data_IF_788041078413
#
_entry.id   IF_788041078413
#
_cell.length_a   1.000
_cell.length_b   1.000
_cell.length_c   1.000
_cell.angle_alpha   90.00
_cell.angle_beta   90.00
_cell.angle_gamma   90.00
#
_symmetry.space_group_name_H-M   'P 1'
#
loop_
_entity.id
_entity.type
_entity.pdbx_description
1 polymer ?
#
# COMPACT_ATOMS: atom_id res chain seq x y z
N UNK A 1 27.83 -2.12 -44.66
CA UNK A 1 27.62 -1.54 -42.86
C UNK A 1 26.47 -0.77 -43.04
N UNK A 2 25.37 -0.97 -42.32
CA UNK A 2 24.08 -0.04 -41.73
C UNK A 2 24.42 0.86 -41.01
N UNK A 3 24.19 2.15 -41.43
CA UNK A 3 24.78 3.09 -40.64
C UNK A 3 24.11 2.77 -39.07
N UNK A 4 24.38 3.51 -37.97
CA UNK A 4 23.70 3.46 -36.72
C UNK A 4 22.77 4.28 -36.84
N UNK A 5 21.23 3.81 -36.63
CA UNK A 5 20.20 4.97 -36.28
C UNK A 5 19.89 5.09 -34.77
N UNK A 6 19.38 6.20 -34.53
CA UNK A 6 18.70 6.70 -33.03
C UNK A 6 17.72 5.88 -33.05
N UNK A 7 17.42 5.39 -31.51
CA UNK A 7 16.09 4.69 -30.92
C UNK A 7 15.24 5.51 -31.16
N UNK A 8 13.82 5.64 -30.69
CA UNK A 8 12.89 6.49 -30.58
C UNK A 8 12.92 6.77 -28.83
N UNK A 9 12.60 8.00 -29.00
CA UNK A 9 12.79 8.85 -27.26
C UNK A 9 11.07 8.03 -26.50
N UNK A 10 11.36 7.57 -25.07
CA UNK A 10 10.05 7.46 -24.56
C UNK A 10 10.21 8.15 -23.52
N UNK A 11 8.95 8.89 -23.41
CA UNK A 11 8.55 9.86 -22.23
C UNK A 11 7.69 8.80 -21.02
N UNK A 12 8.08 8.66 -20.05
CA UNK A 12 7.66 7.93 -19.18
C UNK A 12 6.37 8.99 -18.27
N UNK A 13 5.65 7.75 -17.31
CA UNK A 13 5.13 8.83 -16.77
C UNK A 13 5.14 9.33 -15.58
N UNK A 14 6.69 8.78 -15.11
CA UNK A 14 7.29 9.45 -13.79
C UNK A 14 7.43 11.13 -14.00
N UNK A 15 6.96 11.64 -12.84
CA UNK A 15 7.11 13.09 -12.68
C UNK A 15 8.65 13.43 -11.90
N UNK A 16 9.93 13.38 -12.51
CA UNK A 16 11.28 14.12 -11.51
C UNK A 16 10.81 14.83 -10.56
N UNK A 17 10.01 16.04 -10.80
CA UNK A 17 9.91 16.25 -9.34
C UNK A 17 9.12 15.77 -8.04
N UNK A 18 8.62 15.10 -8.37
CA UNK A 18 7.50 13.84 -7.53
C UNK A 18 8.78 12.94 -7.04
N UNK A 19 9.12 12.31 -8.04
CA UNK A 19 10.34 11.13 -8.02
C UNK A 19 11.47 11.94 -6.98
N UNK A 20 12.17 13.02 -7.26
CA UNK A 20 12.63 13.68 -6.24
C UNK A 20 12.40 14.12 -4.89
N UNK A 21 11.16 14.42 -4.57
CA UNK A 21 10.79 14.32 -3.07
C UNK A 21 10.41 12.90 -2.65
N UNK A 22 10.15 11.93 -3.72
CA UNK A 22 9.59 10.46 -2.28
C UNK A 22 11.20 9.86 -2.42
N UNK A 23 11.74 10.29 -2.84
CA UNK A 23 13.51 9.62 -3.01
C UNK A 23 14.23 10.48 -1.86
N UNK A 24 14.10 11.80 -2.16
CA UNK A 24 14.72 12.79 -0.33
C UNK A 24 13.84 12.03 0.62
N UNK A 25 12.57 11.90 0.52
CA UNK A 25 12.03 11.53 2.22
C UNK A 25 11.93 9.84 2.67
N UNK A 26 12.35 9.27 1.63
CA UNK A 26 12.86 7.84 1.76
C UNK A 26 14.27 7.81 2.04
N UNK A 27 15.08 8.39 1.50
CA UNK A 27 16.89 8.73 1.91
C UNK A 27 16.42 9.21 3.81
N UNK A 28 15.78 10.35 3.74
CA UNK A 28 15.64 10.45 5.35
C UNK A 28 14.86 9.28 6.15
N UNK A 29 14.12 8.44 6.00
CA UNK A 29 13.70 7.85 6.32
C UNK A 29 14.72 6.66 6.84
N UNK A 30 14.84 6.36 5.84
CA UNK A 30 16.64 5.27 5.97
C UNK A 30 17.29 6.01 6.65
N UNK A 31 17.74 7.20 6.95
CA UNK A 31 18.92 7.37 7.91
C UNK A 31 18.16 7.71 9.40
N UNK A 32 16.83 7.71 9.49
CA UNK A 32 16.40 7.77 10.96
C UNK A 32 15.80 6.34 11.11
N UNK A 33 15.67 5.56 10.60
CA UNK A 33 15.42 4.22 10.83
C UNK A 33 15.86 2.76 10.71
N UNK A 34 16.96 3.36 9.89
CA UNK A 34 18.26 2.32 8.95
C UNK A 34 17.35 0.93 8.78
N UNK A 35 16.19 0.66 7.92
CA UNK A 35 15.81 -0.81 7.58
C UNK A 35 16.66 -1.54 6.11
N UNK A 36 16.42 -2.89 6.61
CA UNK A 36 16.80 -2.96 5.20
C UNK A 36 16.78 -2.85 3.67
N UNK A 37 15.55 -2.67 3.84
CA UNK A 37 14.54 -2.05 2.56
C UNK A 37 13.68 -1.18 2.47
N UNK A 38 13.74 0.20 2.03
CA UNK A 38 12.94 1.18 1.58
C UNK A 38 11.83 0.98 0.19
N UNK A 39 10.65 1.21 0.38
CA UNK A 39 10.35 1.20 -1.14
C UNK A 39 9.13 2.32 -0.69
N UNK A 40 8.90 3.10 -1.88
CA UNK A 40 8.18 3.85 -1.99
C UNK A 40 7.06 3.98 -3.36
N UNK A 41 6.16 3.96 -3.55
CA UNK A 41 5.49 4.31 -4.71
C UNK A 41 4.53 5.34 -5.04
N UNK A 42 4.22 5.84 -5.49
CA UNK A 42 3.17 6.86 -6.01
C UNK A 42 2.49 6.89 -7.65
N UNK A 43 1.44 6.68 -7.46
CA UNK A 43 -0.01 6.38 -8.53
C UNK A 43 -0.83 7.24 -8.62
N UNK A 44 -1.06 8.07 -9.96
CA UNK A 44 -2.75 8.41 -10.10
C UNK A 44 -3.79 7.23 -10.13
N UNK A 45 -4.68 7.35 -8.94
CA UNK A 45 -5.72 6.64 -8.96
C UNK A 45 -6.46 6.16 -10.29
N UNK A 46 -6.80 7.27 -11.08
CA UNK A 46 -7.64 7.35 -12.15
C UNK A 46 -7.36 6.91 -13.37
N UNK A 47 -5.89 7.01 -13.87
CA UNK A 47 -5.16 6.93 -15.05
C UNK A 47 -4.59 5.24 -14.53
N UNK A 48 -3.75 5.22 -13.14
CA UNK A 48 -3.09 3.83 -13.17
C UNK A 48 -1.55 4.38 -13.10
N UNK A 49 -1.29 5.70 -13.98
CA UNK A 49 -0.01 6.52 -14.06
C UNK A 49 1.07 6.86 -12.90
N UNK A 50 1.97 5.62 -12.72
CA UNK A 50 3.59 5.82 -11.72
C UNK A 50 3.96 7.18 -11.82
N UNK A 51 3.73 7.64 -10.93
CA UNK A 51 4.31 9.27 -10.57
C UNK A 51 5.74 9.23 -10.20
N UNK A 52 5.81 8.27 -9.53
CA UNK A 52 7.32 7.69 -9.02
C UNK A 52 7.34 6.34 -8.39
N UNK A 53 8.87 5.67 -8.31
CA UNK A 53 8.60 4.35 -8.13
C UNK A 53 10.29 4.58 -7.32
N UNK A 54 10.71 4.44 -5.85
CA UNK A 54 11.91 4.53 -5.55
C UNK A 54 12.00 3.36 -4.06
N UNK A 55 13.24 2.65 -4.26
CA UNK A 55 13.66 1.87 -3.72
C UNK A 55 14.79 2.33 -2.57
N UNK A 56 15.12 1.54 -1.90
CA UNK A 56 16.32 1.64 -0.73
C UNK A 56 17.27 -0.14 -0.64
N UNK A 57 17.92 -0.61 -0.54
CA UNK A 57 18.96 0.10 -1.29
C UNK A 57 19.15 0.42 -3.08
N UNK A 58 19.43 1.22 -3.37
CA UNK A 58 19.04 1.84 -4.84
C UNK A 58 21.07 1.01 -5.63
N UNK A 59 21.13 1.50 -6.78
CA UNK A 59 22.27 1.36 -7.70
C UNK A 59 22.36 2.57 -8.81
N UNK A 60 23.35 2.72 -8.71
CA UNK A 60 23.72 3.70 -9.95
C UNK A 60 24.25 2.91 -11.67
N UNK A 61 23.21 2.94 -12.39
CA UNK A 61 23.32 2.45 -13.90
C UNK A 61 24.75 2.45 -14.07
N UNK A 62 25.50 3.35 -13.86
CA UNK A 62 26.58 4.25 -14.56
C UNK A 62 27.82 2.59 -13.74
N UNK A 63 27.54 2.49 -12.76
CA UNK A 63 28.46 1.58 -11.66
C UNK A 63 29.08 -0.04 -12.71
N UNK A 64 27.47 -0.57 -13.29
CA UNK A 64 27.96 -1.45 -14.45
C UNK A 64 28.81 -1.57 -15.32
N UNK A 65 28.91 0.02 -16.14
CA UNK A 65 30.17 -0.03 -16.53
C UNK A 65 31.24 0.40 -16.26
N UNK A 66 32.06 0.80 -14.86
CA UNK A 66 32.82 1.61 -13.99
C UNK A 66 33.29 0.46 -13.22
N UNK A 67 32.38 -0.07 -12.41
CA UNK A 67 33.03 -1.10 -11.42
C UNK A 67 33.38 -2.46 -12.12
N UNK A 68 34.30 -3.17 -10.89
CA UNK A 68 34.61 -4.87 -11.60
C UNK A 68 33.40 -5.73 -11.51
N UNK A 69 33.30 -6.81 -11.92
CA UNK A 69 32.47 -7.97 -11.36
C UNK A 69 32.17 -8.27 -10.41
N UNK A 70 33.06 -8.29 -9.54
CA UNK A 70 33.13 -8.50 -8.01
C UNK A 70 31.82 -7.47 -7.52
N UNK A 71 32.14 -6.53 -7.68
CA UNK A 71 31.12 -5.14 -6.98
C UNK A 71 29.88 -5.46 -7.19
N UNK A 72 29.75 -5.70 -8.65
CA UNK A 72 28.16 -5.91 -8.92
C UNK A 72 27.24 -6.81 -8.38
N UNK A 73 28.30 -8.78 -8.44
CA UNK A 73 27.55 -9.50 -7.57
C UNK A 73 27.85 -9.21 -6.17
N UNK A 74 28.33 -8.63 -5.74
CA UNK A 74 28.17 -8.00 -4.26
C UNK A 74 26.94 -7.39 -3.85
N UNK A 75 26.33 -6.21 -5.19
CA UNK A 75 25.20 -5.76 -5.31
C UNK A 75 23.90 -6.33 -6.29
N UNK A 76 24.46 -7.08 -6.42
CA UNK A 76 23.29 -7.38 -7.54
C UNK A 76 21.56 -7.55 -6.96
N UNK A 77 21.94 -7.78 -5.69
CA UNK A 77 20.35 -7.49 -4.69
C UNK A 77 20.15 -6.21 -4.86
N UNK A 78 20.25 -5.15 -5.23
CA UNK A 78 20.30 -4.09 -5.08
C UNK A 78 19.59 -3.61 -6.44
N UNK A 79 20.17 -4.10 -7.22
CA UNK A 79 19.62 -3.78 -8.66
C UNK A 79 17.80 -4.42 -8.96
N UNK A 80 17.33 -4.82 -7.84
CA UNK A 80 16.19 -5.43 -8.09
C UNK A 80 15.32 -4.24 -7.86
N UNK A 81 14.25 -3.76 -8.81
CA UNK A 81 12.78 -3.44 -8.52
C UNK A 81 12.10 -4.03 -7.26
N UNK A 82 12.50 -3.70 -5.85
CA UNK A 82 11.58 -4.72 -4.94
C UNK A 82 10.25 -4.56 -4.59
N UNK A 83 9.79 -2.98 -5.39
CA UNK A 83 8.39 -2.58 -5.73
C UNK A 83 7.97 -3.29 -6.71
N UNK A 84 8.10 -4.12 -7.36
CA UNK A 84 7.58 -5.28 -8.37
C UNK A 84 7.97 -6.65 -8.44
N UNK A 85 9.08 -6.89 -7.53
CA UNK A 85 9.77 -8.36 -7.84
C UNK A 85 10.24 -8.44 -5.96
N UNK A 86 10.14 -8.51 -5.52
CA UNK A 86 9.63 -8.68 -3.77
C UNK A 86 8.14 -8.55 -3.27
N UNK A 87 8.24 -9.82 -2.83
CA UNK A 87 6.51 -10.31 -2.25
C UNK A 87 6.46 -10.42 -0.56
N UNK A 88 5.57 -9.92 0.21
CA UNK A 88 5.82 -10.22 1.58
C UNK A 88 3.94 -10.61 2.11
N UNK A 89 3.99 -10.72 2.94
CA UNK A 89 2.58 -10.44 3.65
C UNK A 89 2.01 -9.25 3.76
N UNK A 90 0.66 -8.75 2.94
CA UNK A 90 0.43 -7.29 3.11
C UNK A 90 -0.08 -6.65 4.86
N UNK A 91 -0.18 -7.47 5.57
CA UNK A 91 -0.80 -7.81 7.16
C UNK A 91 -2.22 -6.62 6.65
N UNK A 92 -2.06 -5.80 8.01
CA UNK A 92 -3.72 -5.08 7.84
C UNK A 92 -3.80 -4.24 6.87
N UNK A 93 -2.96 -4.18 5.88
CA UNK A 93 -3.36 -3.39 4.64
C UNK A 93 -4.06 -3.91 3.52
N UNK A 94 -4.76 -5.20 3.95
CA UNK A 94 -5.70 -6.04 3.32
C UNK A 94 -6.53 -6.17 3.67
N UNK A 95 -7.23 -5.46 4.88
CA UNK A 95 -8.09 -5.18 5.08
C UNK A 95 -9.23 -4.58 4.97
N UNK A 96 -8.69 -3.86 3.76
CA UNK A 96 -9.81 -3.19 3.11
C UNK A 96 -10.60 -4.26 1.95
N UNK A 97 -9.49 -4.89 1.42
CA UNK A 97 -9.99 -6.11 0.56
C UNK A 97 -11.10 -7.00 1.26
N UNK A 98 -11.09 -7.29 2.67
CA UNK A 98 -12.58 -7.90 3.48
C UNK A 98 -12.81 -7.10 3.67
N UNK A 99 -13.25 -5.80 4.08
CA UNK A 99 -14.32 -4.81 4.30
C UNK A 99 -15.01 -4.19 2.97
N UNK A 100 -14.07 -4.46 2.04
CA UNK A 100 -14.67 -3.75 0.92
C UNK A 100 -15.63 -5.04 0.02
N UNK A 101 -14.82 -6.48 0.44
CA UNK A 101 -16.24 -7.25 -0.34
C UNK A 101 -17.43 -7.50 0.99
N UNK A 102 -17.36 -7.51 2.02
CA UNK A 102 -18.14 -7.70 2.98
C UNK A 102 -19.65 -6.52 2.77
N UNK A 103 -18.76 -5.26 2.57
CA UNK A 103 -19.68 -3.97 2.05
C UNK A 103 -20.98 -4.16 0.80
N UNK A 104 -19.63 -4.75 0.17
CA UNK A 104 -20.27 -5.07 -1.81
C UNK A 104 -21.46 -6.25 -1.99
N UNK A 105 -21.33 -6.89 -0.70
CA UNK A 105 -22.04 -7.91 -1.05
C UNK A 105 -23.33 -7.69 0.24
N UNK A 106 -23.61 -6.73 0.39
CA UNK A 106 -24.36 -6.02 1.35
C UNK A 106 -24.57 -7.81 2.49
N UNK A 107 -23.35 -7.68 2.99
CA UNK A 107 -23.47 -9.20 3.87
C UNK A 107 -23.75 -8.38 5.15
N UNK A 108 -23.20 -6.78 5.66
CA UNK A 108 -23.21 -5.68 6.61
C UNK A 108 -23.48 -4.66 5.76
N UNK A 109 -23.57 -3.75 6.61
CA UNK A 109 -23.34 -2.21 6.28
C UNK A 109 -22.59 -1.53 7.13
N UNK A 110 -21.87 -0.51 7.01
CA UNK A 110 -20.80 0.35 7.65
C UNK A 110 -21.27 0.57 8.93
N UNK A 111 -22.59 0.74 9.74
CA UNK A 111 -22.91 0.59 11.00
C UNK A 111 -23.38 -0.80 11.95
N UNK A 112 -23.32 -1.84 10.98
CA UNK A 112 -23.02 -3.15 11.86
C UNK A 112 -22.42 -3.00 12.64
N UNK A 113 -22.57 -3.80 13.66
CA UNK A 113 -21.80 -4.44 15.24
C UNK A 113 -21.26 -5.44 15.16
N UNK A 114 -20.20 -5.87 14.99
CA UNK A 114 -19.40 -7.45 15.31
C UNK A 114 -18.99 -7.41 16.25
N UNK A 115 -19.50 -8.05 17.42
CA UNK A 115 -18.48 -8.51 18.60
C UNK A 115 -16.94 -9.21 18.72
N UNK A 116 -15.84 -8.48 18.61
CA UNK A 116 -14.76 -8.54 18.52
C UNK A 116 -14.03 -9.61 19.77
N UNK A 117 -14.63 -10.18 20.53
CA UNK A 117 -14.39 -11.07 21.76
C UNK A 117 -13.09 -11.04 22.78
N UNK A 118 -13.52 -9.33 23.27
CA UNK A 118 -12.58 -8.42 23.74
C UNK A 118 -10.97 -8.95 23.55
N UNK A 119 -10.65 -8.89 22.31
CA UNK A 119 -9.69 -9.13 21.72
C UNK A 119 -9.05 -10.83 21.81
N UNK A 120 -9.92 -11.74 21.80
CA UNK A 120 -9.49 -13.31 21.83
C UNK A 120 -10.54 -14.04 21.12
N UNK A 121 -9.88 -14.54 19.90
CA UNK A 121 -10.96 -15.47 19.45
C UNK A 121 -10.61 -16.37 19.27
N UNK A 122 -11.41 -17.98 19.35
CA UNK A 122 -11.35 -19.08 19.64
C UNK A 122 -11.71 -19.58 18.11
N UNK A 123 -10.92 -19.87 17.11
CA UNK A 123 -11.60 -20.31 15.97
C UNK A 123 -10.49 -22.22 15.34
N UNK A 124 -11.87 -22.79 15.31
CA UNK A 124 -10.62 -24.24 15.04
C UNK A 124 -9.93 -24.76 16.00
N UNK A 125 -9.80 -24.58 17.22
CA UNK A 125 -8.89 -24.31 17.88
C UNK A 125 -7.64 -23.43 18.47
N UNK A 126 -7.56 -22.55 17.61
CA UNK A 126 -6.53 -21.62 17.69
C UNK A 126 -6.66 -20.60 18.08
N UNK A 127 -6.53 -19.66 18.68
CA UNK A 127 -6.60 -18.12 19.28
C UNK A 127 -6.20 -17.18 17.97
N UNK A 128 -7.38 -16.21 17.75
CA UNK A 128 -6.66 -15.42 16.78
C UNK A 128 -7.30 -14.26 17.96
N UNK A 129 -5.87 -13.12 18.03
CA UNK A 129 -5.37 -11.99 18.83
C UNK A 129 -6.01 -10.85 18.15
N UNK A 130 -6.40 -9.64 18.62
CA UNK A 130 -6.43 -8.07 18.24
C UNK A 130 -5.16 -7.55 19.25
N UNK A 131 -4.16 -6.78 18.41
CA UNK A 131 -3.46 -6.00 18.93
C UNK A 131 -4.01 -5.50 20.27
N UNK A 132 -5.39 -4.86 20.21
CA UNK A 132 -5.54 -4.35 21.27
C UNK A 132 -7.04 -5.26 21.86
N UNK A 133 -7.50 -5.29 23.03
CA UNK A 133 -8.91 -5.70 23.30
C UNK A 133 -10.04 -5.11 22.57
N UNK A 134 -10.98 -5.40 21.98
CA UNK A 134 -12.04 -4.61 21.07
C UNK A 134 -13.58 -5.61 21.90
N UNK A 135 -14.21 -4.67 21.91
CA UNK A 135 -15.99 -5.59 22.16
C UNK A 135 -16.89 -5.64 21.34
N UNK A 136 -17.60 -4.86 20.96
CA UNK A 136 -18.30 -4.51 19.80
C UNK A 136 -17.64 -3.30 19.24
N UNK A 137 -17.52 -3.75 17.81
CA UNK A 137 -17.20 -2.47 17.03
C UNK A 137 -18.24 -2.65 15.94
N UNK A 138 -18.11 -1.36 15.05
CA UNK A 138 -19.13 -0.94 13.88
C UNK A 138 -18.02 -1.75 12.71
N UNK A 139 -18.48 -1.89 11.26
CA UNK A 139 -17.71 -2.42 10.46
C UNK A 139 -16.56 -1.07 9.98
N UNK A 140 -17.20 0.04 10.22
CA UNK A 140 -15.93 1.51 10.08
C UNK A 140 -15.31 1.39 11.20
N UNK A 141 -15.64 0.60 11.95
CA UNK A 141 -14.33 0.61 13.53
C UNK A 141 -13.37 -0.46 13.28
N UNK A 142 -14.15 -1.43 12.76
CA UNK A 142 -12.82 -2.60 12.29
C UNK A 142 -11.62 -2.03 11.25
N UNK A 143 -11.86 -1.55 10.51
CA UNK A 143 -10.97 -0.59 9.59
C UNK A 143 -10.73 -0.09 10.22
N UNK A 144 -10.87 0.92 10.96
CA UNK A 144 -10.50 2.10 11.97
C UNK A 144 -9.33 1.58 12.90
N UNK A 145 -9.61 0.58 13.53
CA UNK A 145 -9.10 0.28 15.16
C UNK A 145 -8.32 -1.07 14.28
N UNK A 146 -8.31 -1.29 13.10
CA UNK A 146 -7.81 -2.57 12.67
C UNK A 146 -7.59 -3.98 13.10
N UNK A 147 -9.07 -4.10 13.68
CA UNK A 147 -9.15 -5.56 14.72
C UNK A 147 -8.79 -6.81 12.90
N UNK A 148 -8.46 -7.86 14.13
CA UNK A 148 -8.05 -9.15 13.22
C UNK A 148 -9.60 -9.71 12.89
N UNK A 149 -9.74 -9.84 14.60
CA UNK A 149 -11.23 -10.48 14.99
C UNK A 149 -12.49 -9.84 14.18
N UNK A 150 -12.38 -8.73 13.84
CA UNK A 150 -13.25 -8.20 13.02
C UNK A 150 -13.34 -8.73 11.81
N UNK A 151 -12.02 -8.53 11.00
CA UNK A 151 -12.07 -8.76 9.57
C UNK A 151 -12.10 -10.21 9.25
N UNK A 152 -11.74 -11.01 10.11
CA UNK A 152 -12.08 -12.99 10.24
C UNK A 152 -13.34 -12.51 10.35
N UNK A 153 -14.64 -12.52 11.26
CA UNK A 153 -15.75 -12.50 11.00
C UNK A 153 -16.23 -12.00 9.75
N UNK A 154 -16.15 -10.95 9.23
CA UNK A 154 -16.36 -10.45 7.99
C UNK A 154 -16.51 -11.56 6.89
N UNK A 155 -14.82 -11.76 6.75
CA UNK A 155 -14.63 -13.15 5.92
C UNK A 155 -14.82 -14.22 6.38
N UNK A 156 -15.93 -14.97 7.37
CA UNK A 156 -16.24 -15.90 7.86
C UNK A 156 -17.78 -15.84 7.24
N UNK A 157 -18.60 -14.53 7.03
CA UNK A 157 -19.79 -14.18 6.86
C UNK A 157 -20.15 -14.49 5.22
N UNK A 158 -18.84 -13.90 4.59
CA UNK A 158 -18.79 -14.27 3.04
C UNK A 158 -18.49 -15.30 2.55
N UNK A 159 -17.96 -16.42 3.54
CA UNK A 159 -17.39 -17.69 2.92
C UNK A 159 -16.21 -17.27 2.05
N UNK A 160 -15.56 -18.74 1.72
CA UNK A 160 -14.46 -18.81 1.37
C UNK A 160 -14.47 -18.27 -0.02
N UNK A 161 -15.10 -19.19 -0.80
CA UNK A 161 -15.58 -18.76 -2.45
C UNK A 161 -15.65 -17.17 -2.89
N UNK A 162 -16.47 -16.41 -2.29
CA UNK A 162 -16.85 -15.22 -2.70
C UNK A 162 -15.73 -14.12 -1.90
N UNK A 163 -15.04 -15.00 -1.15
CA UNK A 163 -13.59 -13.91 -0.28
C UNK A 163 -12.73 -14.36 -1.18
N UNK A 164 -12.36 -15.64 -1.22
CA UNK A 164 -11.13 -15.68 -2.35
C UNK A 164 -11.35 -14.80 -4.50
N UNK A 165 -12.49 -15.08 -4.44
CA UNK A 165 -13.30 -14.09 -5.55
C UNK A 165 -12.75 -12.51 -5.53
N UNK A 166 -12.87 -11.72 -4.02
CA UNK A 166 -12.71 -10.37 -4.27
C UNK A 166 -11.05 -10.21 -4.13
N UNK A 167 -10.17 -11.34 -3.22
CA UNK A 167 -8.93 -11.44 -3.55
C UNK A 167 -8.54 -11.12 -5.06
N UNK A 168 -8.81 -11.97 -6.22
CA UNK A 168 -8.32 -12.26 -7.41
C UNK A 168 -9.10 -10.42 -8.31
N UNK A 169 -10.36 -10.64 -7.68
CA UNK A 169 -10.86 -9.26 -8.06
C UNK A 169 -9.98 -7.97 -8.12
N UNK A 170 -9.57 -7.79 -6.90
CA UNK A 170 -8.35 -6.83 -6.55
C UNK A 170 -7.07 -6.73 -7.00
N UNK A 171 -6.64 -7.97 -7.94
CA UNK A 171 -5.63 -8.10 -8.64
C UNK A 171 -4.55 -8.82 -7.78
N UNK A 172 -4.66 -9.40 -6.59
CA UNK A 172 -3.34 -10.08 -6.10
C UNK A 172 -3.57 -11.61 -6.65
N UNK A 173 -1.99 -12.09 -6.50
CA UNK A 173 -1.59 -13.24 -7.86
C UNK A 173 -2.26 -13.14 -8.86
N UNK A 174 -1.68 -12.61 -9.25
CA UNK A 174 -1.61 -11.83 -11.12
C UNK A 174 -0.89 -10.75 -11.22
N UNK A 175 0.19 -10.72 -12.21
CA UNK A 175 1.04 -9.32 -12.55
C UNK A 175 -0.13 -8.35 -12.65
N UNK A 176 0.19 -7.26 -12.52
CA UNK A 176 -0.20 -6.24 -12.45
C UNK A 176 -0.43 -5.53 -13.93
N UNK A 177 0.42 -6.30 -14.93
CA UNK A 177 1.20 -5.50 -16.40
C UNK A 177 1.48 -4.94 -16.52
N UNK A 178 2.78 -3.88 -15.16
CA UNK A 178 3.24 -2.61 -15.42
C UNK A 178 4.22 -3.37 -16.22
N UNK A 179 4.82 -2.30 -17.68
CA UNK A 179 5.81 -2.15 -18.44
C UNK A 179 7.32 -2.41 -17.63
N UNK A 180 7.29 -3.01 -16.94
CA UNK A 180 8.84 -3.10 -16.29
C UNK A 180 9.19 -4.64 -16.22
N UNK A 181 10.38 -5.07 -16.22
CA UNK A 181 11.23 -6.53 -16.12
C UNK A 181 10.80 -7.17 -14.77
N UNK A 182 11.08 -7.90 -14.68
CA UNK A 182 11.01 -8.47 -13.31
C UNK A 182 10.06 -8.50 -12.28
N UNK A 183 8.73 -8.58 -12.94
CA UNK A 183 6.99 -8.48 -12.05
C UNK A 183 7.10 -9.85 -11.90
N UNK A 184 6.51 -10.46 -10.44
CA UNK A 184 6.27 -11.29 -10.25
C UNK A 184 4.53 -10.87 -9.52
N UNK A 185 3.41 -12.66 -9.54
CA UNK A 185 2.61 -12.16 -9.13
C UNK A 185 1.63 -12.21 -8.18
N UNK A 186 3.13 -12.62 -7.04
CA UNK A 186 2.64 -13.11 -5.54
C UNK A 186 2.46 -13.57 -5.37
N UNK A 187 2.00 -14.66 -4.28
CA UNK A 187 1.40 -16.32 -4.22
C UNK A 187 0.24 -15.81 -3.47
N UNK A 188 -1.04 -16.18 -4.21
CA UNK A 188 -2.12 -16.83 -3.51
C UNK A 188 -2.91 -17.66 -3.78
N UNK A 189 -2.99 -18.49 -2.47
CA UNK A 189 -3.77 -20.10 -2.78
C UNK A 189 -5.08 -20.39 -3.22
N UNK A 190 -6.16 -20.98 -3.90
CA UNK A 190 -7.25 -21.01 -4.30
C UNK A 190 -7.90 -21.75 -2.72
N UNK A 191 -9.55 -21.99 -2.83
CA UNK A 191 -9.83 -22.29 -1.62
C UNK A 191 -9.83 -23.73 -1.13
N UNK A 192 -9.57 -24.01 -2.39
CA UNK A 192 -9.22 -26.03 -2.10
C UNK A 192 -7.55 -26.22 -1.52
N UNK A 193 -6.80 -25.83 -1.54
CA UNK A 193 -5.44 -25.60 -0.93
C UNK A 193 -5.77 -24.80 0.83
N UNK A 194 -7.11 -23.96 1.27
CA UNK A 194 -7.07 -24.08 2.23
C UNK A 194 -6.59 -24.59 3.44
N UNK A 195 -6.02 -24.46 4.54
CA UNK A 195 -6.25 -24.96 5.75
C UNK A 195 -7.64 -24.12 6.30
N UNK A 196 -8.18 -24.68 7.31
CA UNK A 196 -9.69 -24.78 8.22
C UNK A 196 -9.15 -23.34 9.24
N UNK A 197 -7.84 -22.79 8.62
CA UNK A 197 -7.47 -21.01 9.91
C UNK A 197 -7.54 -20.55 8.60
N UNK A 198 -7.59 -20.90 7.28
CA UNK A 198 -6.89 -19.82 6.31
C UNK A 198 -7.85 -18.30 6.48
N UNK A 199 -9.33 -18.91 6.18
CA UNK A 199 -10.72 -17.94 5.98
C UNK A 199 -10.20 -16.75 7.27
N UNK A 200 -9.44 -17.37 8.29
CA UNK A 200 -9.22 -16.30 9.68
C UNK A 200 -8.24 -15.71 9.61
N UNK A 201 -7.24 -15.90 8.65
CA UNK A 201 -5.99 -15.42 8.39
C UNK A 201 -5.73 -14.65 7.19
N UNK A 202 -5.94 -15.39 6.30
CA UNK A 202 -5.94 -13.91 4.96
C UNK A 202 -6.58 -12.76 5.07
N UNK A 203 -7.81 -13.09 5.75
CA UNK A 203 -8.78 -11.52 5.87
C UNK A 203 -7.76 -10.41 6.22
N UNK A 204 -7.05 -10.77 7.33
CA UNK A 204 -5.65 -9.60 7.82
C UNK A 204 -4.65 -9.70 7.42
N UNK A 205 -4.17 -10.02 5.87
CA UNK A 205 -2.92 -10.57 4.93
C UNK A 205 -1.74 -11.37 5.66
N UNK A 206 -2.29 -12.35 6.46
CA UNK A 206 -1.47 -13.39 6.11
C UNK A 206 -1.83 -14.62 5.11
N UNK A 207 -0.76 -15.14 5.09
CA UNK A 207 -0.97 -17.07 3.91
C UNK A 207 -1.40 -16.44 2.69
N UNK A 208 -0.82 -14.90 2.28
CA UNK A 208 -0.99 -14.29 0.97
C UNK A 208 0.48 -13.58 0.68
N UNK A 209 1.10 -13.69 -0.25
CA UNK A 209 2.40 -13.39 -0.45
C UNK A 209 1.88 -12.14 -2.19
N UNK A 210 1.98 -10.71 -1.61
CA UNK A 210 1.74 -9.63 -2.56
C UNK A 210 2.87 -8.47 -2.98
N UNK A 211 2.74 -8.23 -4.11
CA UNK A 211 3.94 -7.28 -4.37
C UNK A 211 3.80 -5.56 -3.62
N UNK A 212 4.47 -4.94 -3.03
CA UNK A 212 4.32 -3.30 -2.75
C UNK A 212 3.05 -2.62 -3.51
N UNK A 213 3.29 -3.21 -4.90
CA UNK A 213 2.18 -2.49 -6.62
C UNK A 213 1.14 -3.30 -6.09
N UNK A 214 0.97 -4.19 -5.82
CA UNK A 214 -0.13 -4.55 -5.97
C UNK A 214 -0.80 -4.03 -4.84
N UNK A 215 -0.44 -3.65 -3.64
CA UNK A 215 -1.05 -3.20 -2.64
C UNK A 215 -1.47 -1.81 -2.75
N UNK A 216 -0.49 -1.16 -3.54
CA UNK A 216 -0.91 -0.02 -3.95
C UNK A 216 -2.40 0.71 -5.11
N UNK A 217 -2.19 -0.62 -5.85
CA UNK A 217 -2.95 -0.40 -6.64
C UNK A 217 -4.29 -0.76 -6.77
N UNK A 218 -4.46 -2.25 -5.19
CA UNK A 218 -5.74 -2.11 -4.76
C UNK A 218 -6.70 -1.31 -4.02
N UNK A 219 -5.72 -0.49 -3.23
CA UNK A 219 -5.87 0.93 -2.53
C UNK A 219 -5.90 1.95 -3.54
N UNK A 220 -5.62 2.03 -4.91
CA UNK A 220 -6.15 3.34 -6.10
C UNK A 220 -7.59 2.57 -6.45
N UNK A 221 -8.11 1.71 -6.72
CA UNK A 221 -9.13 1.09 -6.92
C UNK A 221 -10.09 1.31 -6.20
N UNK A 222 -10.21 1.50 -4.63
CA UNK A 222 -10.82 1.79 -3.53
C UNK A 222 -11.13 3.71 -4.22
N UNK A 223 -9.82 4.09 -4.38
CA UNK A 223 -9.66 5.29 -4.48
C UNK A 223 -10.12 6.13 -5.50
N UNK A 224 -10.38 5.26 -6.50
CA UNK A 224 -10.95 5.18 -8.05
C UNK A 224 -12.61 4.60 -8.41
N UNK A 225 -13.29 4.63 -6.99
CA UNK A 225 -14.60 4.13 -6.93
C UNK A 225 -14.72 2.51 -7.19
N UNK A 226 -14.09 1.98 -7.19
CA UNK A 226 -13.93 0.59 -7.20
C UNK A 226 -13.83 0.16 -8.34
N UNK A 227 -12.77 1.28 -9.51
CA UNK A 227 -12.54 0.50 -10.71
C UNK A 227 -10.78 0.25 -10.62
N UNK A 228 -10.36 -0.55 -11.14
CA UNK A 228 -8.66 -1.21 -10.89
C UNK A 228 -8.53 -0.87 -12.46
N UNK A 229 -7.27 0.08 -12.24
CA UNK A 229 -6.65 0.42 -13.51
C UNK A 229 -5.34 -0.47 -13.60
N UNK A 230 -4.62 -0.77 -14.27
CA UNK A 230 -3.70 -0.90 -15.19
C UNK A 230 -2.30 -0.15 -14.72
N UNK A 231 -1.32 -0.12 -13.82
CA UNK A 231 0.00 0.44 -13.53
C UNK A 231 0.92 1.04 -15.30
N UNK A 232 1.04 1.73 -15.26
CA UNK A 232 1.62 2.72 -16.58
C UNK A 232 2.83 3.34 -15.71
N UNK A 233 4.29 3.00 -16.67
CA UNK A 233 5.23 3.77 -16.61
C UNK A 233 5.76 4.55 -17.74
N UNK A 234 4.88 4.22 -19.04
CA UNK A 234 5.24 4.62 -20.41
C UNK A 234 4.12 5.57 -20.67
N UNK A 235 4.35 6.94 -20.93
CA UNK A 235 3.06 7.54 -21.56
C UNK A 235 3.16 7.47 -23.07
N UNK A 236 4.07 7.78 -23.81
CA UNK A 236 4.37 8.21 -25.48
C UNK A 236 5.61 7.38 -25.85
N UNK A 237 5.53 7.41 -26.83
CA UNK A 237 6.75 7.40 -27.82
C UNK A 237 7.07 8.15 -28.78
N UNK A 238 8.14 8.57 -29.31
CA UNK A 238 8.44 9.78 -30.00
C UNK A 238 9.80 8.86 -31.05
N UNK A 239 10.05 9.66 -31.96
CA UNK A 239 10.73 9.21 -33.10
C UNK A 239 11.56 11.19 -32.75
N UNK A 240 12.79 11.00 -33.36
CA UNK A 240 13.89 12.22 -33.53
C UNK A 240 12.95 13.24 -33.25
N UNK A 241 12.47 13.57 -34.30
CA UNK A 241 11.97 14.61 -34.86
C UNK A 241 10.48 15.15 -34.28
N UNK A 242 10.03 14.17 -32.82
CA UNK A 242 9.07 14.55 -31.64
C UNK A 242 7.79 13.94 -32.72
N UNK A 243 7.81 13.28 -33.75
CA UNK A 243 6.69 12.45 -33.86
C UNK A 243 5.87 11.57 -33.04
N UNK A 244 4.89 11.40 -32.94
CA UNK A 244 4.32 10.26 -32.06
C UNK A 244 4.40 9.21 -33.15
N UNK A 245 4.99 7.79 -32.48
CA UNK A 245 4.95 6.60 -32.93
C UNK A 245 3.77 6.44 -32.04
N UNK A 246 3.92 5.98 -30.59
CA UNK A 246 2.80 4.89 -30.19
C UNK A 246 2.10 6.13 -28.60
N UNK A 247 0.98 5.79 -28.66
CA UNK A 247 0.53 6.38 -27.10
C UNK A 247 0.09 5.57 -26.19
N UNK A 248 0.02 5.15 -24.91
CA UNK A 248 -0.76 4.36 -24.02
C UNK A 248 -1.51 5.01 -22.88
N UNK A 249 -3.02 4.98 -23.60
CA UNK A 249 -3.57 5.54 -22.68
C UNK A 249 -3.95 4.76 -21.47
N UNK A 250 -5.10 5.42 -20.41
CA UNK A 250 -5.08 4.75 -19.04
C UNK A 250 -5.83 3.30 -19.43
N UNK A 251 -5.88 2.02 -19.10
CA UNK A 251 -6.32 1.03 -19.17
C UNK A 251 -7.19 0.22 -18.19
N UNK A 252 -8.95 0.55 -18.05
CA UNK A 252 -9.56 0.41 -16.71
C UNK A 252 -9.45 -1.55 -17.01
N UNK A 253 -8.84 -2.15 -15.81
CA UNK A 253 -9.12 -3.87 -15.86
C UNK A 253 -10.80 -4.18 -15.84
N UNK A 254 -11.28 -3.60 -14.28
CA UNK A 254 -12.29 -4.05 -14.15
C UNK A 254 -12.92 -3.38 -13.48
N UNK A 255 -14.04 -3.08 -13.55
CA UNK A 255 -14.82 -2.86 -12.02
C UNK A 255 -15.06 -3.50 -10.54
N UNK A 256 -14.45 -3.73 -9.60
CA UNK A 256 -13.66 -4.68 -9.00
C UNK A 256 -15.13 -4.42 -7.13
N UNK A 257 -15.46 -3.31 -6.96
CA UNK A 257 -16.92 -3.31 -6.16
C UNK A 257 -17.98 -1.67 -6.80
N UNK A 258 -18.77 -1.58 -6.07
CA UNK A 258 -19.87 -0.45 -6.74
C UNK A 258 -19.05 0.43 -6.34
N UNK A 259 -19.44 1.86 -6.81
CA UNK A 259 -18.96 2.98 -6.66
C UNK A 259 -19.23 3.95 -5.28
N UNK A 260 -20.40 3.08 -4.64
CA UNK A 260 -21.46 3.56 -3.71
C UNK A 260 -20.69 2.67 -2.68
N UNK A 261 -20.05 1.74 -2.64
CA UNK A 261 -19.26 0.83 -1.47
C UNK A 261 -17.74 1.19 -1.55
N UNK A 262 -17.29 1.55 -2.61
CA UNK A 262 -16.11 2.31 -2.56
C UNK A 262 -16.19 3.82 -1.41
N UNK A 263 -16.95 4.22 -1.50
CA UNK A 263 -17.14 5.58 -0.96
C UNK A 263 -17.05 5.42 0.46
N UNK A 264 -18.17 4.37 0.78
CA UNK A 264 -18.33 3.76 2.53
C UNK A 264 -17.32 3.20 3.14
N UNK A 265 -15.96 2.68 2.28
CA UNK A 265 -14.51 2.46 2.65
C UNK A 265 -13.46 3.42 2.63
N UNK A 266 -13.87 4.56 1.97
CA UNK A 266 -13.15 5.44 2.02
C UNK A 266 -13.49 6.30 3.19
N UNK A 267 -14.70 6.34 3.63
CA UNK A 267 -14.72 6.65 4.91
C UNK A 267 -14.41 6.51 5.85
N UNK A 268 -14.66 4.81 5.99
CA UNK A 268 -13.47 4.05 7.01
C UNK A 268 -12.20 4.65 7.22
N UNK A 269 -11.64 4.75 6.02
CA UNK A 269 -10.65 5.14 6.13
C UNK A 269 -9.56 6.44 6.32
N UNK A 270 -10.98 7.09 5.66
CA UNK A 270 -10.34 8.53 6.65
C UNK A 270 -10.65 8.70 8.52
N UNK A 271 -10.82 7.80 8.97
CA UNK A 271 -11.18 7.53 10.75
C UNK A 271 -9.99 6.89 10.57
N UNK A 272 -9.21 6.14 10.05
CA UNK A 272 -8.04 5.54 10.24
C UNK A 272 -6.47 6.67 10.49
N UNK A 273 -6.67 7.52 9.85
CA UNK A 273 -5.69 8.83 9.50
C UNK A 273 -6.60 10.15 10.61
N UNK A 274 -7.65 9.55 11.32
CA UNK A 274 -7.99 10.58 12.52
C UNK A 274 -7.13 10.44 13.62
N UNK A 275 -7.34 10.74 14.83
CA UNK A 275 -6.71 10.70 16.67
C UNK A 275 -7.31 9.96 16.98
N UNK A 276 -8.39 8.76 16.22
CA UNK A 276 -9.10 7.78 17.07
C UNK A 276 -8.59 6.61 15.92
N UNK A 277 -7.86 6.60 15.21
CA UNK A 277 -7.46 5.78 14.06
C UNK A 277 -5.85 5.32 14.15
N UNK A 278 -5.35 4.17 13.45
CA UNK A 278 -3.58 3.86 13.83
C UNK A 278 -3.02 4.68 13.09
N UNK A 279 -3.50 5.45 12.58
CA UNK A 279 -2.52 6.52 11.63
C UNK A 279 -2.55 7.66 11.56
N UNK A 280 -2.66 8.26 12.82
CA UNK A 280 -2.60 9.63 13.20
C UNK A 280 -1.49 10.29 12.35
N UNK A 281 -0.46 10.15 12.50
CA UNK A 281 1.07 10.83 12.17
C UNK A 281 0.94 10.50 10.60
N UNK A 282 -0.28 9.93 9.55
CA UNK A 282 -0.06 10.12 8.24
C UNK A 282 -0.75 11.22 7.91
N UNK A 283 -1.34 12.17 8.56
CA UNK A 283 -2.07 13.20 8.44
C UNK A 283 -1.35 14.14 7.30
N UNK A 284 -1.74 15.13 6.80
CA UNK A 284 -1.30 15.84 5.92
C UNK A 284 -1.88 17.15 6.38
N UNK A 285 -1.09 18.18 6.72
CA UNK A 285 -1.85 19.33 6.92
C UNK A 285 -2.69 19.81 5.96
N UNK A 286 -3.50 20.49 5.65
CA UNK A 286 -5.06 21.19 5.38
C UNK A 286 -5.15 19.84 4.18
N UNK A 287 -5.03 18.60 4.38
CA UNK A 287 -5.67 17.86 3.37
C UNK A 287 -6.57 16.93 4.14
N UNK A 288 -7.65 16.34 4.00
CA UNK A 288 -7.92 14.82 4.03
C UNK A 288 -7.63 13.65 3.64
N UNK A 289 -7.10 12.93 4.23
CA UNK A 289 -6.12 11.81 4.20
C UNK A 289 -7.27 10.69 4.26
N UNK A 290 -6.84 9.46 3.27
CA UNK A 290 -7.58 7.97 3.60
C UNK A 290 -6.25 6.98 3.50
N UNK A 291 -6.13 6.12 3.88
CA UNK A 291 -5.73 5.13 4.09
C UNK A 291 -5.38 3.83 4.87
N UNK A 292 -4.34 3.20 5.30
CA UNK A 292 -4.50 2.34 6.14
C UNK A 292 -3.05 1.31 6.25
N UNK A 293 -2.75 1.19 7.83
CA UNK A 293 -1.53 0.90 8.25
C UNK A 293 -1.30 -0.73 7.84
N UNK A 294 0.00 -1.18 7.34
CA UNK A 294 0.15 -2.38 7.88
C UNK A 294 1.38 -2.51 8.83
N UNK A 295 1.31 -3.89 9.31
CA UNK A 295 2.45 -4.08 10.24
C UNK A 295 2.41 -5.65 10.03
N UNK A 296 3.37 -6.21 9.85
CA UNK A 296 3.33 -7.65 9.09
C UNK A 296 4.71 -8.61 9.58
N UNK A 297 4.55 -9.55 10.90
CA UNK A 297 6.24 -10.14 11.10
C UNK A 297 6.61 -10.88 9.70
N UNK A 298 7.83 -10.54 9.73
CA UNK A 298 8.42 -11.35 8.86
C UNK A 298 8.80 -12.73 8.87
N UNK A 299 8.60 -13.39 7.94
CA UNK A 299 8.44 -15.03 7.42
C UNK A 299 9.96 -15.40 8.20
N UNK A 300 10.26 -16.73 8.60
CA UNK A 300 11.60 -17.17 8.75
C UNK A 300 11.23 -18.12 7.90
N UNK A 301 12.42 -18.03 7.09
CA UNK A 301 12.95 -19.18 5.86
C UNK A 301 12.83 -20.74 6.47
N UNK A 302 12.97 -20.93 7.46
CA UNK A 302 12.89 -21.99 8.31
C UNK A 302 11.66 -22.50 8.76
N UNK A 303 10.45 -21.84 8.79
CA UNK A 303 9.43 -21.59 8.68
C UNK A 303 8.75 -21.00 9.99
N UNK A 304 7.56 -20.18 10.24
CA UNK A 304 7.10 -19.68 11.15
C UNK A 304 7.31 -17.96 10.61
N UNK A 305 7.70 -16.93 11.91
CA UNK A 305 7.68 -15.95 11.94
C UNK A 305 9.26 -15.06 13.10
N UNK A 306 9.78 -14.28 12.26
CA UNK A 306 10.90 -13.80 13.33
C UNK A 306 10.82 -12.78 13.55
N UNK A 307 10.46 -13.38 15.38
CA UNK A 307 9.91 -12.61 16.14
C UNK A 307 11.03 -11.09 16.01
N UNK A 308 9.67 -9.93 16.69
CA UNK A 308 10.64 -8.55 16.79
C UNK A 308 11.23 -8.28 15.31
N UNK A 309 10.63 -8.61 14.40
CA UNK A 309 11.20 -8.65 12.65
C UNK A 309 10.15 -8.11 12.14
N UNK A 310 10.22 -6.67 11.36
CA UNK A 310 8.64 -6.70 11.13
C UNK A 310 8.86 -5.98 9.16
N UNK A 311 7.69 -5.84 8.48
CA UNK A 311 7.58 -4.85 7.43
C UNK A 311 6.40 -4.36 8.03
N UNK A 312 6.89 -3.22 7.98
CA UNK A 312 6.09 -1.71 8.38
C UNK A 312 5.47 -0.93 7.18
N UNK A 313 4.32 -0.39 7.08
CA UNK A 313 3.69 0.25 6.15
C UNK A 313 2.61 0.91 6.04
N UNK A 314 2.40 1.87 5.21
CA UNK A 314 1.23 3.02 5.30
C UNK A 314 0.78 3.14 3.69
N UNK A 315 -0.15 2.52 3.19
CA UNK A 315 -1.25 3.17 2.18
C UNK A 315 -2.06 4.05 2.36
N UNK A 316 -2.13 5.03 1.15
CA UNK A 316 -2.71 6.00 1.51
C UNK A 316 -3.14 7.46 0.09
N UNK A 317 -4.04 7.62 0.11
CA UNK A 317 -4.42 8.80 -0.83
C UNK A 317 -4.82 10.45 -0.04
N UNK A 318 -4.75 11.35 -1.07
CA UNK A 318 -5.16 12.87 -0.94
C UNK A 318 -5.55 13.46 -2.39
N UNK A 319 -6.40 14.30 -2.06
CA UNK A 319 -7.72 14.05 -0.93
C UNK A 319 -8.31 13.34 -0.91
N UNK A 320 -9.23 12.66 0.25
CA UNK A 320 -9.34 11.78 0.21
C UNK A 320 -11.25 11.42 -0.74
N UNK A 321 -12.28 12.95 -1.13
CA UNK A 321 -12.51 13.13 -1.91
C UNK A 321 -12.84 12.88 -2.96
N UNK A 322 -11.15 13.14 -3.74
CA UNK A 322 -10.86 13.38 -5.19
C UNK A 322 -9.32 13.23 -5.08
N UNK A 323 -8.97 12.22 -4.72
CA UNK A 323 -8.03 11.70 -5.01
C UNK A 323 -6.81 12.15 -5.88
N UNK A 324 -5.74 13.23 -6.17
CA UNK A 324 -5.30 13.20 -6.83
C UNK A 324 -3.79 12.68 -7.19
N UNK A 325 -3.74 11.65 -6.21
CA UNK A 325 -2.49 10.74 -5.81
C UNK A 325 -2.68 9.84 -4.54
N UNK A 326 -2.40 8.54 -5.30
CA UNK A 326 -1.84 7.38 -3.97
C UNK A 326 -0.88 7.18 -3.86
N UNK A 327 -0.31 6.67 -2.67
CA UNK A 327 1.27 6.43 -2.10
C UNK A 327 1.50 4.76 -1.16
N UNK A 328 2.00 4.66 -1.35
CA UNK A 328 2.80 3.65 -0.42
C UNK A 328 4.13 3.79 0.04
N UNK A 329 3.72 3.86 1.15
CA UNK A 329 5.12 3.40 1.82
C UNK A 329 5.46 2.26 2.76
N UNK A 330 7.13 1.83 2.68
CA UNK A 330 6.94 0.60 3.03
C UNK A 330 8.58 0.87 4.10
N UNK A 331 8.56 -0.02 5.28
CA UNK A 331 10.13 -0.27 5.60
C UNK A 331 10.39 -1.43 6.17
N UNK A 332 10.95 -2.06 5.64
CA UNK A 332 11.35 -3.70 5.91
C UNK A 332 12.89 -3.46 6.85
N UNK A 333 12.08 -3.84 8.11
CA UNK A 333 13.40 -4.59 9.41
C UNK A 333 13.79 -3.22 9.92
N UNK A 334 12.72 -1.93 10.47
CA UNK A 334 13.18 -1.10 10.92
C UNK A 334 13.55 -0.82 11.95
N UNK A 335 15.09 -0.29 12.25
CA UNK A 335 15.05 -0.29 13.78
C UNK A 335 14.52 1.03 14.83
N UNK A 336 13.43 0.95 15.38
CA UNK A 336 12.58 1.28 16.05
C UNK A 336 12.87 1.24 17.66
N UNK A 337 12.55 2.12 18.53
CA UNK A 337 12.33 1.97 19.98
C UNK A 337 11.01 0.76 20.30
N UNK A 338 11.08 0.17 21.54
CA UNK A 338 9.86 -0.87 21.63
C UNK A 338 9.04 -0.14 21.58
N UNK A 339 7.67 -0.86 21.42
CA UNK A 339 6.52 -0.26 20.89
C UNK A 339 6.28 0.99 20.01
N UNK A 340 7.31 1.31 18.77
CA UNK A 340 7.50 2.09 17.85
C UNK A 340 7.45 1.62 16.80
N UNK A 341 7.36 0.11 16.37
CA UNK A 341 7.16 -0.57 15.24
C UNK A 341 5.99 -1.00 14.58
N UNK A 342 5.13 0.20 14.89
CA UNK A 342 3.73 -0.21 13.78
C UNK A 342 4.10 0.91 12.65
N UNK A 343 3.19 0.41 11.93
CA UNK A 343 3.12 1.28 10.48
C UNK A 343 2.63 2.69 10.30
N UNK A 344 1.72 2.96 11.35
CA UNK A 344 1.52 4.75 11.73
C UNK A 344 2.31 5.42 12.45
N UNK A 345 3.58 4.65 12.78
CA UNK A 345 4.60 5.59 13.57
C UNK A 345 5.92 5.50 12.58
N UNK A 346 6.07 4.64 11.65
CA UNK A 346 7.33 4.98 10.94
C UNK A 346 7.03 4.96 9.80
N UNK A 347 5.88 4.59 9.13
CA UNK A 347 6.06 4.60 7.61
C UNK A 347 4.72 5.74 7.03
N UNK A 348 3.81 6.23 8.42
CA UNK A 348 2.99 7.34 8.01
C UNK A 348 3.53 8.51 8.57
N UNK A 349 4.13 8.82 9.36
CA UNK A 349 5.07 10.31 9.13
C UNK A 349 5.67 10.44 7.91
N UNK A 350 6.06 9.44 7.38
CA UNK A 350 7.19 9.82 5.74
C UNK A 350 5.85 9.95 4.58
N UNK A 351 4.90 9.12 4.90
CA UNK A 351 3.48 9.48 4.01
C UNK A 351 3.14 10.91 3.93
N UNK A 352 3.43 11.64 4.72
CA UNK A 352 2.97 12.76 5.67
C UNK A 352 3.61 13.80 4.65
N UNK A 353 5.08 14.03 4.97
CA UNK A 353 5.59 14.96 4.53
C UNK A 353 6.00 14.54 3.05
N UNK A 354 5.76 13.46 2.76
CA UNK A 354 5.52 12.86 1.00
C UNK A 354 4.46 13.85 0.52
N UNK A 355 3.02 13.72 1.13
CA UNK A 355 2.04 13.70 0.98
C UNK A 355 1.86 15.62 0.64
N UNK A 356 2.51 16.40 1.52
CA UNK A 356 2.47 17.60 2.08
C UNK A 356 3.18 18.35 0.86
N UNK A 357 4.47 17.84 0.81
CA UNK A 357 5.45 18.28 -0.05
C UNK A 357 5.14 18.37 -1.69
N UNK A 358 4.10 17.25 -2.32
CA UNK A 358 3.51 16.75 -3.51
C UNK A 358 2.39 17.41 -3.48
N UNK A 359 1.79 17.41 -2.95
CA UNK A 359 0.25 18.70 -2.73
C UNK A 359 0.17 20.03 -3.36
N UNK A 360 1.75 20.81 -2.47
CA UNK A 360 1.90 22.02 -2.31
C UNK A 360 2.94 22.13 -4.14
N UNK A 361 3.65 20.90 -4.51
CA UNK A 361 3.95 21.14 -6.17
C UNK A 361 2.84 21.04 -7.30
N UNK A 362 2.29 20.39 -6.74
CA UNK A 362 0.61 20.16 -7.57
C UNK A 362 -0.26 21.09 -7.80
N UNK A 363 0.46 22.12 -6.81
CA UNK A 363 -0.65 23.39 -6.65
C UNK A 363 -2.49 22.76 -5.59
N UNK A 364 -2.39 21.59 -5.62
CA UNK A 364 -3.51 21.21 -4.57
C UNK A 364 -4.16 22.45 -3.64
N UNK A 365 -5.61 23.10 -3.80
CA UNK A 365 -6.09 23.78 -3.01
C UNK A 365 -6.24 22.72 -1.19
N UNK A 366 -5.45 23.44 -0.63
CA UNK A 366 -6.27 22.80 0.95
C UNK A 366 -8.16 22.89 1.13
N UNK A 367 -8.46 22.44 2.13
CA UNK A 367 -9.65 21.92 2.34
C UNK A 367 -9.89 22.90 3.38
N UNK A 368 -10.72 23.69 3.62
CA UNK A 368 -10.59 25.18 4.04
C UNK A 368 -11.19 24.34 6.09
N UNK A 369 -12.24 23.35 6.22
CA UNK A 369 -13.25 22.49 7.11
C UNK A 369 -12.15 21.77 7.56
N UNK A 370 -10.65 21.70 7.94
CA UNK A 370 -10.66 20.37 8.89
C UNK A 370 -10.87 20.44 10.40
N UNK A 371 -11.97 19.55 10.94
CA UNK A 371 -12.10 19.68 12.27
C UNK A 371 -10.58 20.10 12.98
N UNK A 372 -10.63 21.14 13.80
CA UNK A 372 -9.48 21.02 14.90
C UNK A 372 -8.83 19.70 16.04
N UNK A 373 -10.24 18.66 15.91
CA UNK A 373 -10.04 17.46 16.16
C UNK A 373 -8.55 16.95 15.46
N UNK A 374 -8.49 17.36 14.27
CA UNK A 374 -7.24 16.91 13.64
C UNK A 374 -5.88 17.31 13.72
N UNK A 375 -6.01 18.66 14.60
CA UNK A 375 -4.72 19.08 14.29
C UNK A 375 -3.59 19.04 15.76
N UNK A 376 -3.93 17.72 16.89
CA UNK A 376 -3.38 17.65 17.79
C UNK A 376 -2.26 16.59 17.85
N UNK A 377 -1.36 17.23 17.24
CA UNK A 377 0.31 16.69 17.19
C UNK A 377 1.63 17.41 16.93
N UNK A 378 1.65 18.48 16.08
CA UNK A 378 2.86 19.35 16.23
C UNK A 378 3.61 20.43 17.37
N UNK A 379 3.32 20.47 18.41
CA UNK A 379 3.41 20.90 19.35
C UNK A 379 3.97 19.52 20.09
N UNK A 380 5.28 19.30 20.00
CA UNK A 380 6.00 18.63 21.35
C UNK A 380 7.78 18.18 20.69
N UNK A 381 8.37 19.49 20.32
CA UNK A 381 9.73 18.99 20.67
C UNK A 381 10.27 20.88 20.73
N UNK A 382 10.21 21.46 21.83
CA UNK A 382 11.03 22.84 21.81
C UNK A 382 10.66 22.49 23.18
N UNK A 383 11.44 22.06 24.45
CA UNK A 383 11.94 21.93 25.94
C UNK A 383 12.06 20.53 26.98
N UNK A 384 12.76 20.29 26.56
CA UNK A 384 13.82 19.88 27.66
C UNK A 384 15.52 19.10 27.28
#
# INVERSE_FOLDING_TARGET
>A
ERAPRDGYNVQLTIDLNIQNIVETELDAACQQYHPKKAIAIMMRPQTGEILAMANRPDFDPNDIRTKPPSFIQEHEGDMRNCAISDEMEPGSTFKIVTGAAALNEHTVRPDTIIYCENGAFNYGGRYLHDDHPNGDLSVDDILIKSSNIGAAKLALGLGEQRFYGYIRAFGFGERTGIALPGEIPGLVYPPHRWSKLSITRIPMGQEVAVTPLQTLTAMCAIANGGKLMMPQVVHLITDDHGQTISTFPPVAIRQVIAPSTAREVVDALKGVVSARGTAALAQVPGFVCAGKTGTAEKIDPHGGYLHGKYIVSFCGFLPADNPAFACIVMLDDAQTKPDEDYGGQVAGPVFSRIGEKVARYMNLEPQPDIPEGNMVLTQRSEHD
#
